data_IF_452757161563
#
_entry.id   IF_452757161563
#
_cell.length_a   1.000
_cell.length_b   1.000
_cell.length_c   1.000
_cell.angle_alpha   90.00
_cell.angle_beta   90.00
_cell.angle_gamma   90.00
#
_symmetry.space_group_name_H-M   'P 1'
#
loop_
_entity.id
_entity.type
_entity.pdbx_description
1 polymer ?
#
# COMPACT_ATOMS: atom_id res chain seq x y z
N UNK A 1 -25.80 8.27 1.62
CA UNK A 1 -26.72 8.21 0.49
C UNK A 1 -27.79 8.33 0.98
N UNK A 2 -28.56 8.59 2.37
CA UNK A 2 -29.50 9.12 2.71
C UNK A 2 -29.98 10.35 2.31
N UNK A 3 -29.37 11.35 2.67
CA UNK A 3 -29.39 12.71 2.04
C UNK A 3 -28.40 13.01 0.55
N UNK A 4 -29.18 13.68 0.05
CA UNK A 4 -28.78 13.70 -1.60
C UNK A 4 -28.29 15.49 -1.81
N UNK A 5 -27.09 16.02 -1.31
CA UNK A 5 -26.64 17.58 -1.43
C UNK A 5 -26.86 18.17 -2.40
N UNK A 6 -26.36 17.20 -3.57
CA UNK A 6 -26.18 17.83 -4.52
C UNK A 6 -27.22 16.79 -6.00
N UNK A 7 -27.15 18.09 -7.21
CA UNK A 7 -28.25 17.42 -7.51
C UNK A 7 -27.98 15.84 -9.12
N UNK A 8 -26.67 15.89 -8.78
CA UNK A 8 -26.44 14.91 -9.27
C UNK A 8 -24.60 14.32 -8.55
N UNK A 9 -24.47 12.97 -8.64
CA UNK A 9 -23.31 12.33 -8.14
C UNK A 9 -23.01 11.78 -7.28
N UNK A 10 -24.24 12.46 -6.05
CA UNK A 10 -24.20 11.72 -4.93
C UNK A 10 -23.44 10.75 -4.00
N UNK A 11 -23.59 9.14 -5.14
CA UNK A 11 -22.99 7.52 -5.21
C UNK A 11 -21.73 8.14 -5.30
N UNK A 12 -21.07 8.72 -6.16
CA UNK A 12 -19.97 8.78 -6.34
C UNK A 12 -19.50 9.90 -5.53
N UNK A 13 -19.62 10.79 -4.88
CA UNK A 13 -19.66 11.51 -3.43
C UNK A 13 -19.29 10.79 -2.64
N UNK A 14 -20.30 9.49 -2.12
CA UNK A 14 -20.24 8.77 -0.94
C UNK A 14 -19.00 7.87 -1.07
N UNK A 15 -18.85 7.55 -1.88
CA UNK A 15 -17.64 6.27 -2.26
C UNK A 15 -16.75 7.38 -1.97
N UNK A 16 -16.24 8.52 -2.66
CA UNK A 16 -15.24 9.09 -2.20
C UNK A 16 -14.83 9.76 -1.27
N UNK A 17 -15.60 10.19 -0.41
CA UNK A 17 -15.65 10.79 1.11
C UNK A 17 -15.14 9.19 2.27
N UNK A 18 -15.82 8.29 1.47
CA UNK A 18 -15.62 6.94 2.52
C UNK A 18 -14.15 6.37 1.91
N UNK A 19 -13.62 6.21 0.77
CA UNK A 19 -12.16 6.38 0.83
C UNK A 19 -10.82 7.30 1.53
N UNK A 20 -11.38 8.51 1.32
CA UNK A 20 -10.77 9.52 1.82
C UNK A 20 -10.57 9.86 3.59
N UNK A 21 -11.95 9.28 3.98
CA UNK A 21 -12.11 8.82 5.45
C UNK A 21 -10.94 7.87 5.79
N UNK A 22 -10.77 6.52 4.88
CA UNK A 22 -10.44 5.22 5.08
C UNK A 22 -8.71 5.68 4.83
N UNK A 23 -8.25 6.50 4.02
CA UNK A 23 -7.01 6.69 3.50
C UNK A 23 -6.20 7.80 4.62
N UNK A 24 -6.64 8.61 5.30
CA UNK A 24 -6.71 9.10 6.81
C UNK A 24 -5.97 8.22 7.86
N UNK A 25 -7.04 7.08 7.77
CA UNK A 25 -6.70 6.03 9.00
C UNK A 25 -5.19 5.68 8.28
N UNK A 26 -5.16 4.76 7.63
CA UNK A 26 -4.29 4.32 6.46
C UNK A 26 -4.06 4.32 5.11
N UNK A 27 -2.88 4.88 4.81
CA UNK A 27 -2.77 5.26 3.31
C UNK A 27 -2.96 4.25 2.27
N UNK A 28 -2.62 2.91 3.02
CA UNK A 28 -2.97 1.49 2.09
C UNK A 28 -4.47 1.82 1.27
N UNK A 29 -5.83 2.24 1.84
CA UNK A 29 -6.82 2.51 1.54
C UNK A 29 -6.93 3.62 0.72
N UNK A 30 -5.88 4.43 0.61
CA UNK A 30 -5.99 5.35 -0.57
C UNK A 30 -5.55 4.52 -2.33
N UNK A 31 -5.19 3.08 -2.20
CA UNK A 31 -4.65 2.54 -3.51
C UNK A 31 -5.74 0.88 -3.61
N UNK A 32 -7.05 1.08 -2.58
CA UNK A 32 -7.57 -0.33 -2.18
C UNK A 32 -8.75 -0.37 -3.51
N UNK A 33 -8.80 -1.23 -4.43
CA UNK A 33 -9.66 -1.41 -5.10
C UNK A 33 -11.33 -1.44 -4.82
N UNK A 34 -11.51 -1.05 -3.79
CA UNK A 34 -13.15 -1.12 -3.08
C UNK A 34 -14.30 -1.63 -3.99
N UNK A 35 -14.11 -0.37 -4.81
CA UNK A 35 -15.43 0.15 -5.88
C UNK A 35 -15.39 -1.11 -6.44
N UNK A 36 -13.93 -1.32 -7.45
CA UNK A 36 -14.43 -2.59 -7.93
C UNK A 36 -15.34 -3.88 -7.52
N UNK A 37 -14.94 -4.29 -6.10
CA UNK A 37 -15.71 -4.97 -5.74
C UNK A 37 -16.94 -4.80 -5.09
N UNK A 38 -17.12 -3.41 -5.05
CA UNK A 38 -18.78 -2.99 -5.00
C UNK A 38 -19.00 -3.01 -6.46
N UNK A 39 -18.84 -2.85 -7.33
CA UNK A 39 -19.43 -2.35 -8.95
C UNK A 39 -19.31 -4.06 -9.15
N UNK A 40 -18.92 -5.11 -9.20
CA UNK A 40 -19.13 -6.38 -9.00
C UNK A 40 -20.15 -6.99 -7.97
N UNK A 41 -20.81 -6.48 -6.83
CA UNK A 41 -21.08 -6.66 -6.04
C UNK A 41 -22.71 -5.59 -6.22
N UNK A 42 -23.10 -5.10 -7.07
CA UNK A 42 -23.77 -4.00 -7.33
C UNK A 42 -25.08 -4.23 -6.85
N UNK A 43 -25.31 -5.50 -7.04
CA UNK A 43 -27.00 -5.63 -6.57
C UNK A 43 -27.11 -5.97 -5.21
N UNK A 44 -26.11 -6.36 -4.52
CA UNK A 44 -25.96 -6.82 -2.86
C UNK A 44 -25.62 -5.53 -2.59
N UNK A 45 -24.89 -4.42 -2.81
CA UNK A 45 -24.49 -3.38 -2.42
C UNK A 45 -26.06 -2.58 -2.12
N UNK A 46 -27.19 -2.28 -3.24
CA UNK A 46 -28.34 -1.80 -2.88
C UNK A 46 -29.37 -2.51 -2.39
N UNK A 47 -29.10 -3.85 -1.83
CA UNK A 47 -30.10 -4.48 -1.26
C UNK A 47 -29.50 -4.52 0.18
N UNK A 48 -27.96 -4.28 0.48
CA UNK A 48 -27.29 -4.04 1.66
C UNK A 48 -28.18 -2.65 2.20
N UNK A 49 -27.93 -1.52 0.98
CA UNK A 49 -28.57 0.07 1.36
C UNK A 49 -30.87 -0.13 1.64
N UNK A 50 -31.01 -0.54 1.02
CA UNK A 50 -32.63 -0.55 1.07
C UNK A 50 -32.79 -1.21 2.49
N UNK A 51 -32.09 -2.60 3.28
CA UNK A 51 -32.56 -3.14 4.09
C UNK A 51 -32.31 -2.01 5.68
N UNK A 52 -30.64 -1.31 5.28
CA UNK A 52 -30.47 -0.42 6.10
C UNK A 52 -31.43 1.00 6.40
N UNK A 53 -32.06 1.15 5.23
CA UNK A 53 -33.05 2.44 5.13
C UNK A 53 -34.70 1.66 5.64
N UNK A 54 -34.80 0.48 5.43
CA UNK A 54 -35.84 -0.17 5.81
C UNK A 54 -35.81 -0.80 7.85
N UNK A 55 -34.37 -0.79 7.96
CA UNK A 55 -34.46 -0.91 9.73
C UNK A 55 -33.75 0.10 10.64
N UNK A 56 -33.87 1.22 9.80
CA UNK A 56 -33.43 2.38 10.34
C UNK A 56 -32.33 2.96 10.94
N UNK A 57 -31.46 1.44 10.44
CA UNK A 57 -30.25 1.35 10.95
C UNK A 57 -28.74 1.13 9.95
N UNK A 58 -27.64 1.83 9.69
CA UNK A 58 -26.77 1.46 9.17
C UNK A 58 -26.22 0.29 9.29
N UNK A 59 -26.63 -1.00 10.03
CA UNK A 59 -25.76 -2.19 10.44
C UNK A 59 -25.44 -3.23 9.14
N UNK A 60 -26.89 -2.83 8.25
CA UNK A 60 -26.17 -4.05 7.37
C UNK A 60 -25.66 -3.80 6.31
N UNK A 61 -25.88 -2.21 6.00
CA UNK A 61 -24.54 -1.53 4.85
C UNK A 61 -22.99 -1.55 5.18
N UNK A 62 -22.70 -1.33 6.75
CA UNK A 62 -21.77 -1.34 7.20
C UNK A 62 -21.03 -2.87 7.30
N UNK A 63 -21.70 -3.71 7.32
CA UNK A 63 -21.53 -5.12 7.26
C UNK A 63 -21.07 -5.45 5.62
N UNK A 64 -21.71 -5.00 4.85
CA UNK A 64 -21.66 -5.29 3.45
C UNK A 64 -20.25 -4.33 3.45
N UNK A 65 -20.07 -3.08 3.50
CA UNK A 65 -18.90 -2.05 3.31
C UNK A 65 -17.55 -3.00 3.78
N UNK A 66 -17.50 -3.69 4.97
CA UNK A 66 -16.36 -4.29 5.62
C UNK A 66 -16.30 -5.61 5.06
N UNK A 67 -17.01 -6.51 4.12
CA UNK A 67 -16.90 -7.61 3.60
C UNK A 67 -16.38 -7.13 1.96
N UNK A 68 -16.94 -5.97 1.69
CA UNK A 68 -16.05 -6.11 0.16
C UNK A 68 -14.65 -5.26 0.83
N UNK A 69 -14.63 -4.41 1.94
CA UNK A 69 -13.15 -3.91 2.01
C UNK A 69 -12.15 -5.02 2.34
N UNK A 70 -12.41 -6.06 2.77
CA UNK A 70 -11.51 -7.23 3.29
C UNK A 70 -11.62 -8.28 2.17
N UNK A 71 -12.46 -8.59 0.95
CA UNK A 71 -12.15 -9.43 -0.11
C UNK A 71 -11.07 -8.42 -0.95
N UNK A 72 -11.15 -6.43 -1.07
CA UNK A 72 -10.29 -6.30 -1.84
C UNK A 72 -9.17 -6.72 -0.89
N UNK A 73 -8.90 -6.26 -0.03
CA UNK A 73 -7.94 -6.69 0.73
C UNK A 73 -7.37 -8.44 0.62
N UNK A 74 -8.18 -9.42 0.52
CA UNK A 74 -7.80 -10.26 0.68
C UNK A 74 -6.84 -10.49 -1.06
N UNK A 75 -7.78 -10.24 -1.94
CA UNK A 75 -7.56 -9.82 -3.81
C UNK A 75 -5.94 -9.24 -3.54
N UNK A 76 -5.71 -8.14 -2.72
CA UNK A 76 -4.42 -7.85 -2.80
C UNK A 76 -3.68 -8.35 -2.62
N UNK A 77 -3.29 -9.39 -1.65
CA UNK A 77 -2.48 -10.29 -0.53
C UNK A 77 -2.74 -11.71 -1.65
N UNK A 78 -3.40 -12.18 -2.59
CA UNK A 78 -3.56 -12.88 -3.35
C UNK A 78 -2.37 -12.43 -4.70
N UNK A 79 -2.36 -11.37 -5.36
CA UNK A 79 -1.86 -10.53 -6.02
C UNK A 79 -0.14 -10.90 -5.51
N UNK A 80 0.31 -11.73 -6.22
CA UNK A 80 2.18 -12.08 -6.04
C UNK A 80 2.60 -11.14 -6.64
N UNK A 81 3.10 -10.02 -6.23
CA UNK A 81 3.96 -8.85 -6.76
C UNK A 81 5.49 -9.94 -6.60
N UNK A 82 6.23 -10.05 -7.87
CA UNK A 82 7.59 -10.36 -7.80
C UNK A 82 8.34 -9.49 -6.73
N UNK A 83 8.69 -10.68 -5.79
CA UNK A 83 9.93 -10.00 -5.15
C UNK A 83 10.83 -8.79 -5.82
N UNK A 84 10.87 -7.57 -5.37
CA UNK A 84 11.34 -6.47 -5.71
C UNK A 84 13.24 -7.20 -6.36
N UNK A 85 13.64 -7.19 -7.56
CA UNK A 85 15.00 -7.61 -7.59
C UNK A 85 15.59 -6.74 -6.82
N UNK A 86 17.31 -7.11 -6.47
CA UNK A 86 18.26 -6.34 -6.06
C UNK A 86 18.79 -4.92 -6.21
N UNK A 87 18.57 -4.93 -7.60
CA UNK A 87 18.47 -3.52 -8.06
C UNK A 87 17.59 -2.88 -7.67
N UNK A 88 16.04 -3.06 -7.77
CA UNK A 88 15.03 -1.88 -7.73
C UNK A 88 15.04 -1.71 -6.29
N UNK A 89 15.18 -2.95 -5.22
CA UNK A 89 15.09 -3.01 -4.21
C UNK A 89 16.72 -1.85 -3.12
N UNK A 90 17.24 -1.73 -4.05
CA UNK A 90 18.34 -0.53 -3.54
C UNK A 90 18.12 0.95 -4.52
N UNK A 91 16.92 1.00 -5.72
CA UNK A 91 16.72 2.12 -6.36
C UNK A 91 15.45 2.44 -5.54
N UNK A 92 14.69 2.01 -4.92
CA UNK A 92 13.50 1.77 -4.11
C UNK A 92 14.52 2.98 -2.52
N UNK A 93 15.53 2.19 -2.37
CA UNK A 93 16.01 2.46 -1.23
C UNK A 93 16.26 3.81 -1.09
N UNK A 94 17.18 4.54 -2.84
CA UNK A 94 17.58 5.68 -2.92
C UNK A 94 16.33 7.01 -3.08
N UNK A 95 15.15 6.46 -3.06
CA UNK A 95 14.04 7.28 -3.64
C UNK A 95 13.59 7.80 -1.89
N UNK A 96 13.83 6.91 -1.10
CA UNK A 96 13.14 7.23 0.25
C UNK A 96 14.36 7.77 1.47
N UNK A 97 15.33 7.17 1.31
CA UNK A 97 16.75 7.34 2.06
C UNK A 97 16.75 9.31 1.84
N UNK A 98 16.92 9.70 2.85
CA UNK A 98 17.15 11.06 3.24
C UNK A 98 18.81 11.43 3.65
N UNK A 99 19.21 10.53 4.11
CA UNK A 99 20.51 9.70 4.29
C UNK A 99 21.77 10.15 3.30
N UNK A 100 22.74 11.20 3.29
CA UNK A 100 24.10 11.21 2.35
C UNK A 100 25.17 9.76 1.93
N UNK A 101 24.66 9.21 3.04
CA UNK A 101 25.34 7.84 3.33
C UNK A 101 24.62 6.77 4.44
N UNK A 102 24.38 5.36 3.93
CA UNK A 102 23.70 4.15 4.73
C UNK A 102 24.87 3.10 5.42
N UNK A 103 24.32 2.43 6.32
CA UNK A 103 24.80 1.41 6.61
C UNK A 103 24.26 0.05 5.99
N UNK A 104 24.40 -0.95 5.98
CA UNK A 104 23.64 -2.42 5.73
C UNK A 104 22.59 -2.34 6.75
N UNK A 105 22.40 -2.07 8.19
CA UNK A 105 21.85 -2.47 9.22
C UNK A 105 20.99 -0.83 8.61
N UNK A 106 20.57 0.11 8.23
CA UNK A 106 20.14 0.90 8.14
C UNK A 106 18.83 0.33 6.54
N UNK A 107 19.56 0.09 6.07
CA UNK A 107 18.95 -0.41 4.42
C UNK A 107 18.29 -1.75 5.09
N UNK A 108 18.66 -2.67 5.69
CA UNK A 108 17.48 -3.59 6.88
C UNK A 108 16.44 -3.18 7.34
N UNK A 109 16.70 -1.86 7.82
CA UNK A 109 15.90 -1.44 8.87
C UNK A 109 14.57 -1.13 8.27
N UNK A 110 14.86 -0.59 6.95
CA UNK A 110 13.78 -0.42 5.60
C UNK A 110 13.11 -1.72 5.28
N UNK A 111 14.23 -2.70 4.62
CA UNK A 111 13.56 -3.78 4.34
C UNK A 111 13.61 -4.50 5.23
N UNK A 112 12.54 -4.63 6.47
CA UNK A 112 12.78 -5.61 7.70
C UNK A 112 12.25 -7.42 7.01
N UNK A 113 12.14 -7.99 6.14
CA UNK A 113 12.00 -9.12 5.55
C UNK A 113 13.48 -9.87 5.14
N UNK A 114 14.05 -9.00 5.02
CA UNK A 114 15.71 -9.44 4.10
C UNK A 114 16.72 -9.97 5.26
N UNK A 115 16.83 -10.85 4.59
CA UNK A 115 18.37 -11.61 5.32
C UNK A 115 19.60 -10.65 5.52
N UNK A 116 20.32 -10.99 6.29
CA UNK A 116 21.98 -10.52 6.31
C UNK A 116 22.34 -10.70 4.76
N UNK A 117 22.48 -11.62 4.64
CA UNK A 117 23.38 -12.39 3.11
C UNK A 117 22.53 -11.59 1.93
N UNK A 118 21.25 -11.67 1.88
CA UNK A 118 20.32 -11.02 0.57
C UNK A 118 20.72 -9.12 0.50
N UNK A 119 20.82 -8.86 1.68
CA UNK A 119 21.12 -7.45 1.85
C UNK A 119 22.21 -7.19 1.55
N UNK A 120 23.94 -7.96 1.81
CA UNK A 120 24.93 -8.02 1.15
C UNK A 120 24.85 -8.13 -0.24
N UNK A 121 24.22 -9.27 -0.59
CA UNK A 121 24.22 -9.19 -1.99
C UNK A 121 23.80 -8.39 -2.87
N UNK A 122 22.41 -7.43 -2.62
CA UNK A 122 22.37 -6.64 -3.17
C UNK A 122 23.24 -4.59 -3.11
N UNK A 123 24.04 -4.92 -2.08
CA UNK A 123 24.69 -3.50 -1.88
C UNK A 123 26.27 -3.99 -2.48
N UNK A 124 26.24 -5.67 -2.39
CA UNK A 124 27.68 -5.87 -3.43
C UNK A 124 27.23 -5.89 -4.94
N UNK A 125 25.94 -5.79 -5.51
CA UNK A 125 25.89 -5.67 -6.63
C UNK A 125 25.42 -4.33 -7.46
N UNK A 126 24.89 -3.76 -6.03
CA UNK A 126 25.10 -2.02 -6.28
C UNK A 126 26.16 -1.39 -6.39
N UNK A 127 26.89 -1.74 -5.77
CA UNK A 127 28.63 -1.42 -6.12
C UNK A 127 29.20 -1.82 -7.51
N UNK A 128 29.20 -3.13 -7.76
CA UNK A 128 29.26 -3.25 -9.20
C UNK A 128 28.84 -2.82 -9.96
N UNK A 129 27.71 -2.42 -9.87
CA UNK A 129 26.78 -1.79 -11.03
C UNK A 129 27.26 -0.06 -11.14
N UNK A 130 27.62 0.77 -9.95
CA UNK A 130 28.55 1.56 -9.84
C UNK A 130 26.77 2.96 -9.76
N UNK A 131 25.95 1.87 -9.12
CA UNK A 131 24.76 2.79 -8.16
C UNK A 131 25.50 3.38 -6.49
N UNK A 132 25.85 2.71 -6.20
CA UNK A 132 26.43 3.26 -4.77
C UNK A 132 28.05 3.18 -5.02
N UNK A 133 28.64 3.91 -3.81
CA UNK A 133 30.19 3.60 -3.85
C UNK A 133 30.14 3.09 -2.00
N UNK A 134 30.86 2.39 -2.06
CA UNK A 134 31.01 1.72 -0.82
C UNK A 134 32.43 2.20 0.12
N UNK A 135 32.37 2.96 1.28
CA UNK A 135 33.76 3.23 2.26
C UNK A 135 33.78 1.98 3.13
N UNK A 136 35.13 1.71 3.64
CA UNK A 136 35.19 0.69 4.66
C UNK A 136 34.97 -0.75 4.22
N UNK A 137 34.84 -1.27 5.36
CA UNK A 137 34.96 -3.07 5.46
C UNK A 137 34.40 -3.84 6.37
N UNK A 138 33.20 -4.38 5.84
CA UNK A 138 32.51 -5.72 6.70
C UNK A 138 31.77 -4.43 7.81
N UNK A 139 32.02 -4.74 8.64
CA UNK A 139 31.20 -3.97 9.82
C UNK A 139 30.86 -2.29 9.97
N UNK A 140 32.04 -1.79 8.86
CA UNK A 140 32.33 0.09 9.35
C UNK A 140 31.92 -0.15 7.45
N UNK A 141 31.72 -0.77 6.82
CA UNK A 141 30.85 -0.35 5.89
C UNK A 141 30.02 0.61 6.00
N UNK A 142 30.22 1.67 5.13
CA UNK A 142 29.07 2.71 4.43
C UNK A 142 28.97 2.88 3.29
N UNK A 143 27.91 3.12 2.77
CA UNK A 143 27.22 3.15 1.76
C UNK A 143 26.97 4.41 1.20
N UNK A 144 27.34 5.04 -0.41
CA UNK A 144 26.06 6.39 -0.45
C UNK A 144 26.27 6.22 -1.97
N UNK A 145 24.93 6.74 -2.20
CA UNK A 145 24.48 6.92 -3.58
C UNK A 145 25.08 7.75 -4.53
N UNK A 146 25.68 7.30 -5.95
CA UNK A 146 26.57 7.75 -6.61
C UNK A 146 25.54 8.97 -7.40
N UNK A 147 25.74 10.24 -7.38
CA UNK A 147 25.60 11.55 -7.99
C UNK A 147 24.78 10.85 -9.48
#
# INVERSE_FOLDING_TARGET
EFIHPFADGNGRMGRLWQTVILSHYNQVFAYLPVEQVVKNRQPDYYKALRKADQAGHSTPFIEFMLAAIDEALEQLLEQKQPPLSAEERVIVYKTVSTQPAFTRKQYMGYFRMLSTATASRDLQLAVQKRIVKRKGDKRTAIYSFLK
#
